data_IF_261812904114
#
_entry.id   IF_261812904114
#
_cell.length_a   1.000
_cell.length_b   1.000
_cell.length_c   1.000
_cell.angle_alpha   90.00
_cell.angle_beta   90.00
_cell.angle_gamma   90.00
#
_symmetry.space_group_name_H-M   'P 1'
#
loop_
_entity.id
_entity.type
_entity.pdbx_description
1 polymer ?
#
# COMPACT_ATOMS: atom_id res chain seq x y z
N UNK A 1 -22.13 14.10 -5.43
CA UNK A 1 -21.88 13.90 -4.22
C UNK A 1 -20.77 12.72 -4.02
N UNK A 2 -19.63 13.23 -3.64
CA UNK A 2 -18.61 12.85 -3.22
C UNK A 2 -18.74 11.82 -2.07
N UNK A 3 -19.23 10.76 -2.10
CA UNK A 3 -19.25 10.14 -0.58
C UNK A 3 -18.24 10.32 0.55
N UNK A 4 -18.50 10.93 1.51
CA UNK A 4 -18.06 11.50 3.05
C UNK A 4 -16.80 10.37 2.85
N UNK A 5 -15.31 10.59 3.20
CA UNK A 5 -14.24 10.00 3.79
C UNK A 5 -14.85 8.95 4.77
N UNK A 6 -15.27 7.65 4.97
CA UNK A 6 -15.61 7.55 6.34
C UNK A 6 -14.48 5.97 6.22
N UNK A 7 -14.56 5.08 7.85
CA UNK A 7 -13.17 4.20 8.09
C UNK A 7 -13.76 3.07 6.99
N UNK A 8 -15.02 2.72 6.01
CA UNK A 8 -15.26 2.04 5.26
C UNK A 8 -14.37 2.04 3.90
N UNK A 9 -14.37 3.93 3.76
CA UNK A 9 -13.41 4.23 2.66
C UNK A 9 -12.28 4.26 2.48
N UNK A 10 -11.59 3.84 3.47
CA UNK A 10 -9.89 3.84 3.41
C UNK A 10 -9.71 2.23 3.58
N UNK A 11 -11.01 1.67 4.26
CA UNK A 11 -10.76 0.23 4.52
C UNK A 11 -10.98 -0.61 2.65
N UNK A 12 -11.41 -0.04 2.26
CA UNK A 12 -11.88 -0.06 0.80
C UNK A 12 -10.45 -0.12 -0.18
N UNK A 13 -9.18 1.48 -0.14
CA UNK A 13 -8.50 1.76 -0.33
C UNK A 13 -7.23 0.74 0.42
N UNK A 14 -7.49 0.26 1.39
CA UNK A 14 -6.22 -0.68 2.16
C UNK A 14 -6.48 -2.00 1.22
N UNK A 15 -7.89 -2.43 1.14
CA UNK A 15 -7.74 -3.77 0.65
C UNK A 15 -7.22 -3.95 -0.80
N UNK A 16 -8.04 -3.02 -1.45
CA UNK A 16 -7.01 -2.56 -2.99
C UNK A 16 -5.56 -2.49 -2.99
N UNK A 17 -5.17 -1.46 -2.31
CA UNK A 17 -3.41 -1.87 -1.84
C UNK A 17 -2.65 -2.81 -1.26
N UNK A 18 -3.40 -4.01 -0.18
CA UNK A 18 -3.36 -5.60 -0.42
C UNK A 18 -3.37 -6.16 -1.53
N UNK A 19 -4.35 -6.18 -2.25
CA UNK A 19 -4.31 -6.96 -3.75
C UNK A 19 -3.49 -6.53 -4.29
N UNK A 20 -3.03 -5.11 -4.71
CA UNK A 20 -1.92 -4.70 -5.43
C UNK A 20 -0.86 -5.65 -4.93
N UNK A 21 -0.45 -4.96 -3.49
CA UNK A 21 0.60 -6.02 -3.33
C UNK A 21 1.14 -7.01 -3.28
N UNK A 22 -0.16 -7.64 -2.81
CA UNK A 22 -0.06 -9.27 -3.13
C UNK A 22 0.11 -10.07 -3.82
N UNK A 23 -0.84 -9.39 -5.15
CA UNK A 23 -0.90 -9.60 -6.69
C UNK A 23 0.63 -9.81 -7.28
N UNK A 24 1.33 -8.45 -6.80
CA UNK A 24 2.68 -8.15 -7.39
C UNK A 24 3.69 -9.06 -6.71
N UNK A 25 3.73 -9.51 -5.63
CA UNK A 25 4.75 -10.13 -4.89
C UNK A 25 4.16 -10.96 -3.61
N UNK A 26 4.46 -12.04 -2.98
CA UNK A 26 3.96 -12.77 -1.82
C UNK A 26 4.73 -14.25 -2.25
N UNK A 27 5.38 -14.98 -1.18
CA UNK A 27 5.88 -15.97 -1.19
C UNK A 27 5.67 -17.23 -1.16
N UNK A 28 4.40 -16.88 -2.02
CA UNK A 28 3.62 -18.44 -2.47
C UNK A 28 3.80 -18.39 -4.54
N UNK A 29 3.45 -19.43 -4.94
CA UNK A 29 3.44 -19.79 -6.74
C UNK A 29 2.13 -18.31 -7.25
N UNK A 30 1.53 -17.97 -6.22
CA UNK A 30 0.40 -17.12 -7.09
C UNK A 30 0.91 -15.62 -7.03
N UNK A 31 1.88 -15.31 -7.25
CA UNK A 31 2.15 -13.83 -7.60
C UNK A 31 2.71 -13.39 -8.64
N UNK A 32 2.55 -12.31 -9.55
CA UNK A 32 3.32 -11.82 -11.13
C UNK A 32 4.31 -12.38 -10.85
N UNK A 33 5.64 -11.78 -9.67
CA UNK A 33 6.74 -12.03 -9.55
C UNK A 33 6.73 -13.47 -9.97
N UNK A 34 6.16 -14.61 -8.80
CA UNK A 34 6.81 -16.07 -9.42
C UNK A 34 6.20 -16.48 -10.58
N UNK A 35 5.29 -15.99 -11.61
CA UNK A 35 5.06 -16.10 -12.58
C UNK A 35 5.92 -16.24 -13.95
N UNK A 36 6.40 -14.47 -13.45
CA UNK A 36 7.49 -14.00 -14.58
C UNK A 36 9.07 -14.83 -14.71
N UNK A 37 9.04 -15.15 -12.97
CA UNK A 37 10.36 -16.00 -12.11
C UNK A 37 10.55 -17.58 -12.71
N UNK A 38 9.13 -17.82 -13.20
CA UNK A 38 9.02 -19.19 -13.25
C UNK A 38 10.50 -19.94 -14.38
N UNK A 39 11.24 -20.88 -14.26
CA UNK A 39 11.40 -22.18 -14.99
C UNK A 39 10.89 -22.11 -16.29
N UNK A 40 11.18 -21.72 -17.27
CA UNK A 40 10.50 -22.02 -19.28
C UNK A 40 9.07 -21.13 -19.16
N UNK A 41 9.42 -20.21 -18.42
CA UNK A 41 7.68 -19.12 -18.75
C UNK A 41 7.79 -18.66 -19.94
N UNK A 42 7.06 -18.93 -21.14
CA UNK A 42 7.17 -17.89 -22.22
C UNK A 42 6.46 -16.62 -22.36
N UNK A 43 6.77 -15.73 -22.43
CA UNK A 43 6.14 -14.51 -22.45
C UNK A 43 5.18 -14.28 -23.32
N UNK A 44 3.92 -14.36 -22.36
CA UNK A 44 2.31 -14.19 -23.32
C UNK A 44 1.95 -12.97 -22.76
N UNK A 45 0.99 -12.97 -23.76
CA UNK A 45 0.00 -11.50 -24.24
C UNK A 45 -0.52 -11.43 -22.56
N UNK A 46 -1.11 -12.59 -21.67
CA UNK A 46 -2.05 -12.17 -20.60
C UNK A 46 -1.11 -12.23 -19.57
N UNK A 47 0.29 -12.58 -19.66
CA UNK A 47 1.48 -12.31 -18.91
C UNK A 47 1.79 -10.79 -18.62
N UNK A 48 1.93 -10.27 -20.01
CA UNK A 48 2.06 -8.61 -20.40
C UNK A 48 1.15 -8.29 -20.01
N UNK A 49 -0.56 -8.44 -19.87
CA UNK A 49 -1.71 -7.52 -20.14
C UNK A 49 -1.60 -7.09 -18.39
N UNK A 50 -1.57 -8.54 -17.31
CA UNK A 50 -1.83 -8.70 -15.67
C UNK A 50 -0.36 -7.74 -15.63
N UNK A 51 0.96 -7.23 -15.95
CA UNK A 51 2.03 -6.72 -15.66
C UNK A 51 1.64 -5.19 -15.76
N UNK A 52 1.13 -4.98 -16.85
CA UNK A 52 0.40 -3.25 -17.41
C UNK A 52 -0.67 -3.16 -16.15
N UNK A 53 -1.65 -3.60 -15.97
CA UNK A 53 -2.56 -3.41 -14.89
C UNK A 53 -1.96 -3.04 -13.10
N UNK A 54 -0.92 -4.22 -13.20
CA UNK A 54 -0.28 -4.02 -11.66
C UNK A 54 0.36 -2.69 -11.99
N UNK A 55 0.94 -2.28 -13.01
CA UNK A 55 2.01 -1.03 -13.09
C UNK A 55 0.89 0.27 -13.15
N UNK A 56 0.02 0.00 -13.81
CA UNK A 56 -1.30 1.20 -13.69
C UNK A 56 -1.67 1.56 -12.14
N UNK A 57 -1.67 0.43 -11.53
CA UNK A 57 -2.30 0.40 -9.84
C UNK A 57 -1.09 0.88 -9.34
N UNK A 58 0.37 0.68 -9.19
CA UNK A 58 1.10 0.86 -8.57
C UNK A 58 1.52 2.28 -8.75
N UNK A 59 1.70 3.19 -10.11
CA UNK A 59 1.62 4.43 -10.44
C UNK A 59 0.83 5.34 -9.93
N UNK A 60 -0.56 4.66 -9.50
CA UNK A 60 -1.62 5.36 -9.23
C UNK A 60 -1.04 6.06 -7.34
N UNK A 61 -1.20 4.67 -7.35
CA UNK A 61 -0.94 4.40 -5.39
C UNK A 61 0.49 5.26 -5.28
N UNK A 62 1.67 4.93 -5.69
CA UNK A 62 2.51 5.90 -5.65
C UNK A 62 3.05 7.33 -5.55
N UNK A 63 2.00 7.72 -6.74
CA UNK A 63 2.07 9.29 -6.85
C UNK A 63 1.12 9.79 -6.15
N UNK A 64 -0.12 9.01 -5.73
CA UNK A 64 -0.86 9.89 -4.90
C UNK A 64 -0.35 9.69 -3.33
N UNK A 65 0.50 8.58 -2.90
CA UNK A 65 1.60 8.91 -1.41
C UNK A 65 2.52 9.88 -2.00
N UNK A 66 3.41 9.88 -2.89
CA UNK A 66 4.41 11.02 -2.89
C UNK A 66 3.59 12.33 -2.87
N UNK A 67 2.91 12.42 -3.84
CA UNK A 67 2.33 13.88 -3.50
C UNK A 67 1.73 14.07 -2.42
N UNK A 68 0.95 13.24 -1.48
CA UNK A 68 0.35 13.62 -0.09
C UNK A 68 0.99 13.93 1.05
N UNK A 69 2.33 12.69 1.18
CA UNK A 69 2.80 12.72 2.27
C UNK A 69 4.66 13.47 2.29
N UNK A 70 5.00 13.51 0.68
CA UNK A 70 6.33 13.75 0.38
C UNK A 70 7.14 12.34 0.86
N UNK A 71 8.34 12.24 0.40
CA UNK A 71 9.86 11.77 1.17
C UNK A 71 9.72 11.39 2.20
N UNK A 72 10.02 12.83 3.15
CA UNK A 72 9.91 12.55 4.62
C UNK A 72 8.60 12.03 5.08
N UNK A 73 7.38 11.72 4.67
CA UNK A 73 6.16 11.97 5.34
C UNK A 73 6.01 10.08 4.99
N UNK A 74 6.55 9.60 3.85
CA UNK A 74 6.95 7.87 3.36
C UNK A 74 8.34 7.87 4.22
N UNK A 75 9.47 8.17 4.74
CA UNK A 75 10.17 7.49 5.78
C UNK A 75 9.56 8.26 7.19
N UNK A 76 8.92 8.76 7.89
CA UNK A 76 8.62 9.03 8.95
C UNK A 76 7.69 7.59 8.95
N UNK A 77 6.58 7.71 8.19
CA UNK A 77 5.59 6.22 8.46
C UNK A 77 6.65 5.24 8.26
N UNK A 78 7.56 4.39 7.68
CA UNK A 78 8.10 3.71 7.18
C UNK A 78 9.32 3.57 8.85
N UNK A 79 9.36 4.47 9.24
CA UNK A 79 10.49 4.70 10.52
C UNK A 79 9.31 4.33 11.92
N UNK A 80 7.97 4.70 11.95
CA UNK A 80 7.07 4.58 12.85
C UNK A 80 6.70 2.89 12.84
N UNK A 81 6.39 2.12 11.06
CA UNK A 81 6.33 0.94 11.37
C UNK A 81 7.49 0.07 11.75
N UNK A 82 8.75 0.67 11.46
CA UNK A 82 9.81 -0.19 11.34
C UNK A 82 9.65 -0.11 13.06
N UNK A 83 9.23 0.87 14.36
CA UNK A 83 9.82 1.26 15.55
C UNK A 83 8.39 0.01 15.72
N UNK A 84 7.15 -0.22 15.15
CA UNK A 84 6.14 -1.06 15.66
C UNK A 84 6.50 -2.34 15.69
N UNK A 85 7.05 -2.69 14.34
CA UNK A 85 7.67 -4.26 14.32
C UNK A 85 8.84 -4.33 15.60
N UNK A 86 9.45 -3.59 15.72
CA UNK A 86 10.80 -3.58 16.86
C UNK A 86 10.30 -3.92 18.08
N UNK A 87 9.28 -3.25 18.43
CA UNK A 87 8.51 -3.44 19.54
C UNK A 87 7.88 -4.94 19.66
N UNK A 88 7.11 -5.14 18.64
CA UNK A 88 6.48 -6.68 18.56
C UNK A 88 7.89 -7.62 18.94
N UNK A 89 9.50 -7.73 18.60
CA UNK A 89 9.68 -8.25 18.58
C UNK A 89 10.39 -8.61 19.77
N UNK A 90 10.89 -7.34 20.50
CA UNK A 90 11.34 -7.13 21.83
C UNK A 90 10.49 -7.67 22.78
N UNK A 91 9.07 -7.64 22.59
CA UNK A 91 7.63 -8.22 23.33
C UNK A 91 7.76 -9.55 23.02
N UNK A 92 8.95 -10.64 21.82
CA UNK A 92 8.81 -11.78 21.83
C UNK A 92 7.26 -12.00 21.16
N UNK A 93 6.90 -11.38 20.39
CA UNK A 93 5.99 -11.58 19.83
C UNK A 93 6.17 -11.82 18.20
N UNK A 94 7.00 -11.67 17.98
CA UNK A 94 7.44 -11.55 16.58
C UNK A 94 9.35 -12.02 16.35
N UNK A 95 9.44 -13.51 16.05
CA UNK A 95 11.10 -13.68 15.21
C UNK A 95 11.14 -12.67 13.89
N UNK A 96 12.59 -12.87 14.43
CA UNK A 96 13.48 -12.49 12.91
C UNK A 96 13.94 -13.03 12.39
N UNK A 97 14.19 -14.57 12.68
CA UNK A 97 14.74 -15.89 12.23
C UNK A 97 13.64 -16.59 11.10
N UNK A 98 12.36 -15.86 11.47
CA UNK A 98 11.24 -16.39 10.50
C UNK A 98 11.01 -14.97 9.18
N UNK A 99 11.85 -15.52 8.19
CA UNK A 99 12.13 -14.52 7.33
C UNK A 99 10.67 -14.76 6.68
N UNK A 100 9.85 -15.89 5.90
CA UNK A 100 8.60 -15.89 5.91
C UNK A 100 7.67 -15.11 6.81
N UNK A 101 7.60 -15.09 7.79
CA UNK A 101 6.87 -13.89 8.17
C UNK A 101 6.73 -12.43 8.03
N UNK A 102 8.43 -12.19 8.25
CA UNK A 102 8.62 -10.64 7.98
C UNK A 102 8.26 -10.66 6.34
N UNK A 103 8.43 -11.24 5.72
CA UNK A 103 7.86 -11.01 4.34
C UNK A 103 6.81 -10.23 4.76
N UNK A 104 5.79 -11.30 5.23
CA UNK A 104 4.01 -11.13 5.11
C UNK A 104 3.86 -9.62 5.89
N UNK A 105 4.36 -9.39 6.43
CA UNK A 105 4.24 -8.36 7.60
C UNK A 105 4.90 -6.62 6.73
N UNK A 106 5.81 -6.81 6.27
CA UNK A 106 6.66 -6.10 4.87
C UNK A 106 5.58 -5.53 3.81
N UNK A 107 4.93 -6.65 3.83
CA UNK A 107 4.02 -6.62 2.12
C UNK A 107 2.21 -5.49 3.10
N UNK A 108 2.19 -6.63 4.29
CA UNK A 108 0.95 -5.63 4.95
C UNK A 108 1.47 -4.20 5.18
N UNK A 109 2.63 -3.44 5.87
CA UNK A 109 3.05 -2.76 5.98
C UNK A 109 2.96 -1.40 5.20
N UNK A 110 3.95 -2.20 3.24
CA UNK A 110 3.69 -1.12 2.19
C UNK A 110 2.16 -0.57 2.03
N UNK A 111 1.13 -2.05 2.12
CA UNK A 111 -0.26 -1.63 1.58
C UNK A 111 -0.95 -0.67 2.60
N UNK A 112 0.02 -0.78 3.68
CA UNK A 112 -0.95 0.49 5.10
C UNK A 112 0.10 1.59 4.31
N UNK A 113 0.95 1.93 4.04
CA UNK A 113 1.22 3.48 3.74
C UNK A 113 0.95 3.43 2.45
N UNK A 114 0.43 3.07 1.29
CA UNK A 114 -0.02 3.34 0.20
C UNK A 114 -1.21 3.72 0.39
N UNK A 115 -2.39 2.99 1.36
CA UNK A 115 -3.75 3.21 1.56
C UNK A 115 -3.83 4.84 2.98
N UNK A 116 -2.58 4.77 3.23
CA UNK A 116 -2.61 6.12 3.95
C UNK A 116 -2.15 7.40 3.18
N UNK A 117 -1.45 6.88 2.38
CA UNK A 117 -0.84 8.11 1.60
C UNK A 117 -2.24 8.50 0.77
N UNK A 118 -2.85 7.64 -0.17
CA UNK A 118 -4.14 8.22 -0.59
C UNK A 118 -4.84 8.54 0.06
N UNK A 119 -5.30 8.09 1.34
CA UNK A 119 -6.52 8.81 2.19
C UNK A 119 -6.05 9.96 3.03
N UNK A 120 -4.31 10.80 2.88
CA UNK A 120 -4.08 11.83 3.57
C UNK A 120 -4.70 13.28 3.46
N UNK A 121 -4.92 13.70 2.42
CA UNK A 121 -5.84 14.83 2.12
C UNK A 121 -7.42 14.87 2.51
N UNK A 122 -8.09 13.69 3.01
CA UNK A 122 -8.81 13.92 3.79
C UNK A 122 -8.65 13.75 5.53
N UNK A 123 -7.28 12.83 5.80
CA UNK A 123 -7.03 12.79 7.08
C UNK A 123 -6.75 14.35 7.33
N UNK A 124 -5.58 15.22 6.39
CA UNK A 124 -5.35 16.64 7.15
C UNK A 124 -6.29 17.77 6.80
N UNK A 125 -7.47 17.45 6.00
CA UNK A 125 -8.76 18.39 6.24
C UNK A 125 -9.37 18.43 7.47
N UNK A 126 -9.40 16.69 8.59
CA UNK A 126 -9.96 16.85 9.59
C UNK A 126 -9.32 16.88 10.09
N UNK A 127 -7.98 17.03 10.57
CA UNK A 127 -6.98 17.07 11.68
C UNK A 127 -6.89 19.06 12.05
N UNK A 128 -7.09 19.71 10.43
CA UNK A 128 -6.41 21.11 10.35
C UNK A 128 -8.04 21.60 10.49
N UNK A 129 -9.13 21.13 10.39
CA UNK A 129 -10.45 21.70 10.52
C UNK A 129 -10.43 22.89 9.22
N UNK A 130 -9.16 22.52 8.46
CA UNK A 130 -9.87 22.95 6.50
C UNK A 130 -10.75 22.92 5.88
N UNK A 131 -12.37 23.33 6.00
CA UNK A 131 -12.67 23.13 4.98
C UNK A 131 -12.81 24.49 3.93
N UNK A 132 -12.32 23.62 2.45
CA UNK A 132 -11.96 24.69 1.41
C UNK A 132 -13.27 25.60 1.45
N UNK A 133 -12.83 26.46 1.29
CA UNK A 133 -14.11 27.85 1.27
C UNK A 133 -14.70 28.03 -0.44
N UNK A 134 -14.25 26.86 -0.74
CA UNK A 134 -14.57 26.74 -2.63
C UNK A 134 -15.60 25.58 -3.05
N UNK A 135 -16.33 24.95 -1.86
CA UNK A 135 -17.37 24.51 -2.46
C UNK A 135 -18.33 25.48 -2.79
N UNK A 136 -18.17 26.36 -3.28
CA UNK A 136 -19.30 27.10 -3.69
C UNK A 136 -19.35 26.36 -5.64
N UNK A 137 -20.82 25.88 -5.64
CA UNK A 137 -21.12 25.84 -7.62
C UNK A 137 -20.71 24.67 -8.00
N UNK A 138 -21.03 23.30 -8.02
CA UNK A 138 -22.06 22.65 -9.07
C UNK A 138 -22.49 21.18 -8.08
#
# INVERSE_FOLDING_TARGET
MATEFNALGFLGRWVFALALVFSTYNPTEYSYFSWIAADGTEFSPLIALVGIILLIGWIIFLRATLRALGVVGIGLGAALFGCLIWLFVDMGWLSLEQTGALTWIALVLISLILATGMSWSHVRRRLTGQFDVDETDD
#
